data_IF_351119812120
#
_entry.id   IF_351119812120
#
_cell.length_a   1.000
_cell.length_b   1.000
_cell.length_c   1.000
_cell.angle_alpha   90.00
_cell.angle_beta   90.00
_cell.angle_gamma   90.00
#
_symmetry.space_group_name_H-M   'P 1'
#
loop_
_entity.id
_entity.type
_entity.pdbx_description
1 polymer ?
#
# COMPACT_ATOMS: atom_id res chain seq x y z
N UNK A 1 21.03 -50.32 -60.63
CA UNK A 1 20.81 -50.51 -59.54
C UNK A 1 20.31 -49.35 -58.46
N UNK A 2 19.44 -48.73 -58.07
CA UNK A 2 18.61 -47.52 -57.43
C UNK A 2 18.42 -47.91 -55.94
N UNK A 3 18.93 -47.70 -54.86
CA UNK A 3 18.67 -48.11 -53.43
C UNK A 3 17.28 -47.18 -53.12
N UNK A 4 15.89 -47.33 -52.76
CA UNK A 4 15.10 -46.85 -52.34
C UNK A 4 15.23 -46.74 -50.42
N UNK A 5 15.55 -45.36 -50.23
CA UNK A 5 15.59 -45.41 -48.90
C UNK A 5 14.13 -45.41 -48.25
N UNK A 6 14.03 -46.11 -47.06
CA UNK A 6 12.38 -45.98 -46.62
C UNK A 6 12.27 -45.18 -45.71
N UNK A 7 11.10 -44.17 -46.43
CA UNK A 7 10.71 -42.88 -46.09
C UNK A 7 10.21 -42.97 -44.56
N UNK A 8 10.92 -42.32 -43.29
CA UNK A 8 10.39 -42.34 -41.97
C UNK A 8 9.46 -42.23 -41.51
N UNK A 9 8.73 -43.08 -40.71
CA UNK A 9 7.01 -42.87 -40.05
C UNK A 9 7.42 -41.45 -39.66
N UNK A 10 6.53 -40.91 -39.82
CA UNK A 10 6.11 -39.53 -39.17
C UNK A 10 4.89 -39.58 -38.13
N UNK A 11 5.50 -39.69 -36.87
CA UNK A 11 4.47 -39.99 -35.44
C UNK A 11 3.42 -38.35 -35.90
N UNK A 12 1.65 -38.57 -36.15
CA UNK A 12 1.02 -37.76 -35.78
C UNK A 12 0.56 -37.48 -34.57
N UNK A 13 0.47 -36.41 -34.39
CA UNK A 13 -0.67 -35.94 -32.91
C UNK A 13 -1.63 -36.80 -32.57
N UNK A 14 -1.83 -37.26 -31.94
CA UNK A 14 -3.20 -38.27 -31.29
C UNK A 14 -3.97 -37.02 -30.88
N UNK A 15 -5.45 -36.87 -31.48
CA UNK A 15 -6.45 -36.78 -30.95
C UNK A 15 -7.07 -36.24 -29.46
N UNK A 16 -6.38 -37.01 -28.68
CA UNK A 16 -6.16 -37.28 -26.91
C UNK A 16 -5.27 -36.58 -26.25
N UNK A 17 -4.29 -36.72 -27.22
CA UNK A 17 -2.79 -35.63 -26.68
C UNK A 17 -3.43 -33.78 -26.93
N UNK A 18 -4.23 -33.68 -28.09
CA UNK A 18 -4.73 -32.19 -27.90
C UNK A 18 -5.82 -31.64 -27.59
N UNK A 19 -6.53 -32.89 -27.26
CA UNK A 19 -8.02 -32.79 -25.82
C UNK A 19 -7.23 -32.42 -24.13
N UNK A 20 -6.40 -33.43 -24.22
CA UNK A 20 -5.29 -33.06 -22.45
C UNK A 20 -5.05 -31.54 -22.62
N UNK A 21 -4.31 -30.92 -23.64
CA UNK A 21 -3.43 -29.70 -23.52
C UNK A 21 -4.29 -28.99 -23.90
N UNK A 22 -5.80 -29.07 -24.13
CA UNK A 22 -6.66 -27.65 -24.31
C UNK A 22 -7.33 -27.68 -22.84
N UNK A 23 -7.60 -28.70 -22.17
CA UNK A 23 -8.06 -29.20 -21.19
C UNK A 23 -6.82 -28.25 -19.96
N UNK A 24 -5.50 -28.74 -19.60
CA UNK A 24 -5.03 -27.74 -18.55
C UNK A 24 -5.07 -26.33 -18.96
N UNK A 25 -4.56 -25.97 -20.73
CA UNK A 25 -4.95 -24.43 -20.87
C UNK A 25 -6.14 -23.66 -20.04
N UNK A 26 -7.15 -24.18 -20.41
CA UNK A 26 -8.29 -24.02 -19.51
C UNK A 26 -8.12 -23.61 -18.13
N UNK A 27 -7.93 -24.63 -17.20
CA UNK A 27 -7.87 -24.63 -15.76
C UNK A 27 -7.04 -23.46 -15.67
N UNK A 28 -5.83 -23.69 -16.17
CA UNK A 28 -4.87 -22.28 -16.21
C UNK A 28 -5.25 -21.12 -16.46
N UNK A 29 -5.99 -21.10 -17.38
CA UNK A 29 -6.47 -19.61 -17.98
C UNK A 29 -7.24 -19.33 -17.00
N UNK A 30 -8.41 -20.06 -16.56
CA UNK A 30 -9.69 -19.73 -15.43
C UNK A 30 -8.94 -18.88 -14.29
N UNK A 31 -7.65 -19.59 -13.65
CA UNK A 31 -7.51 -18.93 -12.49
C UNK A 31 -6.78 -17.71 -12.87
N UNK A 32 -6.21 -17.74 -13.99
CA UNK A 32 -5.06 -16.78 -14.32
C UNK A 32 -5.52 -15.13 -14.43
N UNK A 33 -6.51 -15.42 -15.47
CA UNK A 33 -7.61 -14.22 -15.92
C UNK A 33 -7.97 -13.74 -15.31
N UNK A 34 -8.69 -13.66 -14.05
CA UNK A 34 -9.22 -13.20 -12.76
C UNK A 34 -7.79 -11.62 -12.10
N UNK A 35 -7.04 -12.76 -12.05
CA UNK A 35 -5.85 -11.83 -11.15
C UNK A 35 -5.61 -10.92 -12.07
N UNK A 36 -4.80 -11.30 -13.63
CA UNK A 36 -4.32 -10.08 -14.42
C UNK A 36 -5.40 -9.00 -14.34
N UNK A 37 -6.93 -9.30 -14.76
CA UNK A 37 -7.26 -7.85 -14.92
C UNK A 37 -7.21 -7.17 -13.47
N UNK A 38 -7.12 -7.61 -12.32
CA UNK A 38 -7.49 -6.87 -10.97
C UNK A 38 -5.92 -6.29 -11.05
N UNK A 39 -5.00 -6.94 -11.35
CA UNK A 39 -3.71 -6.35 -11.78
C UNK A 39 -3.05 -5.18 -12.45
N UNK A 40 -4.37 -5.38 -13.98
CA UNK A 40 -3.79 -4.32 -14.31
C UNK A 40 -5.18 -3.26 -14.22
N UNK A 41 -5.89 -3.71 -13.61
CA UNK A 41 -6.82 -2.33 -12.53
C UNK A 41 -5.86 -1.42 -11.75
N UNK A 42 -5.31 -1.90 -10.79
CA UNK A 42 -4.23 -1.38 -10.20
C UNK A 42 -3.48 -0.81 -10.72
N UNK A 43 -2.35 -1.60 -11.53
CA UNK A 43 -1.17 -0.83 -12.41
C UNK A 43 -1.99 0.32 -13.07
N UNK A 44 -2.89 0.79 -13.75
CA UNK A 44 -3.58 2.10 -14.39
C UNK A 44 -4.46 2.98 -13.15
N UNK A 45 -4.60 2.42 -11.62
CA UNK A 45 -4.70 3.26 -11.06
C UNK A 45 -3.30 3.65 -10.56
N UNK A 46 -2.89 3.04 -10.21
CA UNK A 46 -1.06 3.68 -9.90
C UNK A 46 -0.64 4.17 -10.86
N UNK A 47 -0.54 4.14 -12.17
CA UNK A 47 -0.05 5.16 -13.13
C UNK A 47 -0.86 6.74 -13.57
N UNK A 48 -2.00 6.54 -12.83
CA UNK A 48 -2.64 7.72 -13.19
C UNK A 48 -2.57 8.33 -11.62
N UNK A 49 -2.02 8.07 -10.29
CA UNK A 49 -1.69 8.84 -9.24
C UNK A 49 -0.28 9.31 -9.17
N UNK A 50 1.01 8.42 -9.68
CA UNK A 50 2.49 8.76 -9.91
C UNK A 50 2.09 9.94 -11.48
N UNK A 51 1.17 10.09 -12.05
CA UNK A 51 0.93 11.53 -13.08
C UNK A 51 0.78 12.01 -12.28
N UNK A 52 -0.22 12.23 -11.32
CA UNK A 52 -0.55 12.88 -10.40
C UNK A 52 0.08 13.60 -9.80
N UNK A 53 0.80 12.55 -9.25
CA UNK A 53 1.72 13.55 -7.92
C UNK A 53 3.23 14.18 -8.76
N UNK A 54 3.34 13.97 -9.87
CA UNK A 54 4.32 14.67 -10.57
C UNK A 54 3.87 15.90 -11.19
N UNK A 55 2.97 16.42 -11.45
CA UNK A 55 1.61 17.33 -11.79
C UNK A 55 2.02 18.39 -10.81
N UNK A 56 1.39 18.21 -8.96
CA UNK A 56 1.34 18.31 -7.62
C UNK A 56 2.60 19.05 -7.50
N UNK A 57 3.66 17.89 -8.11
CA UNK A 57 5.25 18.73 -7.32
C UNK A 57 5.73 19.87 -8.37
N UNK A 58 5.60 19.79 -9.34
CA UNK A 58 5.34 20.54 -10.99
C UNK A 58 4.58 21.82 -10.08
N UNK A 59 3.46 21.92 -9.69
CA UNK A 59 2.58 23.18 -9.07
C UNK A 59 3.61 23.05 -8.13
N UNK A 60 3.86 22.98 -7.20
CA UNK A 60 4.86 23.31 -5.30
C UNK A 60 5.52 24.18 -6.46
N UNK A 61 6.27 23.87 -7.53
CA UNK A 61 7.75 24.49 -7.36
C UNK A 61 7.30 25.96 -8.09
N UNK A 62 6.37 25.99 -9.28
CA UNK A 62 5.71 26.93 -9.84
C UNK A 62 5.15 27.98 -8.58
N UNK A 63 4.53 27.04 -7.90
CA UNK A 63 3.93 28.49 -6.46
C UNK A 63 4.60 28.95 -5.97
N UNK A 64 6.20 28.34 -5.64
CA UNK A 64 7.07 28.65 -4.98
C UNK A 64 7.91 29.72 -5.71
N UNK A 65 8.34 29.88 -7.18
CA UNK A 65 9.04 30.76 -7.83
C UNK A 65 7.80 31.89 -8.35
N UNK A 66 6.33 32.12 -8.21
CA UNK A 66 5.57 32.37 -8.99
C UNK A 66 4.74 33.54 -8.01
N UNK A 67 4.43 32.67 -6.30
CA UNK A 67 3.59 33.00 -5.43
C UNK A 67 2.03 32.47 -5.64
N UNK A 68 1.60 31.82 -6.63
CA UNK A 68 0.40 31.62 -7.02
C UNK A 68 0.41 30.50 -7.73
N UNK A 69 -1.11 29.52 -7.24
CA UNK A 69 -1.53 28.58 -8.13
C UNK A 69 -1.82 28.56 -9.45
N UNK A 70 -1.05 27.81 -10.34
CA UNK A 70 -2.15 27.84 -11.76
C UNK A 70 -3.65 26.18 -12.28
N UNK A 71 -4.39 26.96 -12.80
CA UNK A 71 -5.20 26.21 -13.09
C UNK A 71 -4.92 25.40 -14.55
N UNK A 72 -3.85 26.07 -15.16
CA UNK A 72 -3.40 25.29 -16.25
C UNK A 72 -2.40 24.99 -16.51
N UNK A 73 -2.55 23.72 -16.99
CA UNK A 73 -0.76 22.93 -17.38
C UNK A 73 0.14 23.30 -18.20
N UNK A 74 -0.33 24.37 -19.43
CA UNK A 74 -0.02 24.91 -20.30
C UNK A 74 1.34 26.21 -19.28
N UNK A 75 0.23 26.69 -18.41
CA UNK A 75 1.54 27.32 -17.78
C UNK A 75 3.11 26.06 -16.79
N UNK A 76 2.11 25.18 -16.58
CA UNK A 76 3.75 24.12 -16.07
C UNK A 76 4.59 23.76 -17.39
N UNK A 77 4.21 23.47 -18.37
CA UNK A 77 4.81 23.26 -19.74
C UNK A 77 5.73 24.31 -20.16
N UNK A 78 5.20 25.36 -20.18
CA UNK A 78 6.00 26.51 -20.73
C UNK A 78 7.27 26.81 -19.99
N UNK A 79 7.56 26.82 -18.79
CA UNK A 79 8.13 26.75 -17.09
C UNK A 79 8.99 25.68 -17.85
N UNK A 80 8.85 24.83 -18.17
CA UNK A 80 9.42 23.25 -18.28
C UNK A 80 9.28 22.50 -16.77
N UNK A 81 8.63 22.58 -16.15
CA UNK A 81 8.58 22.06 -15.21
C UNK A 81 7.74 20.07 -15.42
N UNK A 82 6.56 20.49 -16.52
CA UNK A 82 5.98 19.13 -16.94
C UNK A 82 6.60 19.00 -18.52
N UNK A 83 6.68 18.21 -19.07
CA UNK A 83 7.18 17.35 -20.75
C UNK A 83 5.64 17.77 -21.59
N UNK A 84 4.52 17.66 -20.63
CA UNK A 84 3.30 17.26 -21.41
C UNK A 84 1.93 17.40 -20.16
N UNK A 85 0.83 18.14 -20.67
CA UNK A 85 -0.07 17.79 -19.93
C UNK A 85 -1.12 16.50 -19.35
N UNK A 86 -0.83 16.14 -18.32
CA UNK A 86 -1.03 14.75 -17.45
C UNK A 86 -2.24 14.43 -18.41
N UNK A 87 -1.92 12.66 -18.19
CA UNK A 87 -3.44 12.23 -18.91
C UNK A 87 -3.51 10.95 -18.33
N UNK A 88 -4.91 10.31 -18.10
CA UNK A 88 -4.94 9.06 -17.27
C UNK A 88 -5.21 8.14 -18.02
N UNK A 89 -4.84 6.71 -18.03
CA UNK A 89 -4.79 5.97 -18.89
C UNK A 89 -6.06 5.58 -19.50
N UNK A 90 -7.38 5.44 -17.86
CA UNK A 90 -8.76 5.36 -17.60
C UNK A 90 -9.34 5.52 -19.00
N UNK A 91 -8.98 6.92 -19.58
CA UNK A 91 -9.63 8.74 -19.82
C UNK A 91 -10.16 9.28 -19.09
N UNK A 92 -9.59 9.12 -17.63
CA UNK A 92 -10.26 10.40 -16.92
C UNK A 92 -9.76 11.77 -16.82
N UNK A 93 -10.70 12.51 -16.87
CA UNK A 93 -10.20 13.95 -16.60
C UNK A 93 -9.74 14.61 -15.90
N UNK A 94 -8.48 15.21 -15.59
CA UNK A 94 -7.61 15.43 -14.34
C UNK A 94 -7.80 17.06 -14.29
N UNK A 95 -8.29 17.45 -13.07
CA UNK A 95 -8.43 18.71 -12.79
C UNK A 95 -8.25 19.05 -11.62
N UNK A 96 -7.86 20.36 -11.41
CA UNK A 96 -7.43 20.74 -10.25
C UNK A 96 -8.90 21.78 -9.44
N UNK A 97 -8.44 21.32 -8.28
CA UNK A 97 -9.46 21.50 -6.77
C UNK A 97 -9.25 21.69 -5.94
N UNK A 98 -9.84 22.74 -5.18
CA UNK A 98 -9.29 23.44 -3.79
C UNK A 98 -10.31 23.37 -2.55
N UNK A 99 -9.34 22.77 -1.89
CA UNK A 99 -9.96 22.75 -0.39
C UNK A 99 -9.21 23.68 0.31
N UNK A 100 -10.32 24.48 0.53
CA UNK A 100 -9.70 25.73 1.78
C UNK A 100 -8.41 26.04 0.98
N UNK A 101 -6.90 26.12 1.37
CA UNK A 101 -6.02 26.70 0.97
C UNK A 101 -5.16 26.02 0.22
N UNK A 102 -5.29 24.05 -0.15
CA UNK A 102 -4.81 23.26 -0.65
C UNK A 102 -5.37 23.30 -2.15
N UNK A 103 -4.50 23.01 -2.50
CA UNK A 103 -4.70 22.84 -4.24
C UNK A 103 -4.29 21.06 -4.60
N UNK A 104 -4.93 20.56 -5.35
CA UNK A 104 -5.04 19.02 -5.51
C UNK A 104 -5.55 18.59 -7.28
N UNK A 105 -4.88 18.01 -7.34
CA UNK A 105 -5.01 17.32 -8.45
C UNK A 105 -6.20 16.45 -8.76
N UNK A 106 -7.06 16.50 -9.01
CA UNK A 106 -8.35 15.44 -9.08
C UNK A 106 -8.59 14.39 -10.45
N UNK A 107 -8.78 13.56 -10.26
CA UNK A 107 -9.39 12.34 -11.75
C UNK A 107 -10.66 12.05 -11.77
N UNK A 108 -11.40 12.25 -12.51
CA UNK A 108 -12.62 11.99 -12.73
C UNK A 108 -12.77 10.43 -13.11
N UNK A 109 -12.00 9.20 -13.20
CA UNK A 109 -12.34 8.02 -13.04
C UNK A 109 -11.77 7.68 -11.95
N UNK A 110 -10.69 7.75 -10.92
CA UNK A 110 -9.67 7.39 -10.05
C UNK A 110 -10.49 7.66 -8.42
N UNK A 111 -10.67 9.36 -8.94
CA UNK A 111 -11.30 9.84 -7.41
C UNK A 111 -10.31 11.12 -7.51
N UNK A 112 -10.13 11.74 -5.93
CA UNK A 112 -9.19 12.50 -5.43
C UNK A 112 -8.15 11.85 -5.10
N UNK A 113 -6.77 12.71 -5.27
CA UNK A 113 -5.23 12.09 -5.44
C UNK A 113 -5.31 12.29 -4.02
N UNK A 114 -5.41 10.93 -3.20
CA UNK A 114 -4.38 10.69 -2.19
C UNK A 114 -3.18 10.99 -2.19
N UNK A 115 -2.65 12.32 -1.54
CA UNK A 115 -1.45 12.72 -1.46
C UNK A 115 -0.13 11.26 -1.76
N UNK A 116 0.80 11.43 -2.86
CA UNK A 116 1.64 10.62 -2.88
C UNK A 116 1.89 9.06 -2.67
N UNK A 117 0.90 8.18 -3.60
CA UNK A 117 0.75 6.54 -3.39
C UNK A 117 1.03 6.47 -2.18
N UNK A 118 0.29 6.76 -1.36
CA UNK A 118 0.01 6.36 0.09
C UNK A 118 0.50 4.52 0.26
N UNK A 119 1.15 4.11 0.77
CA UNK A 119 2.36 2.76 1.04
C UNK A 119 0.81 1.50 1.33
N UNK A 120 0.03 2.51 2.36
CA UNK A 120 -1.19 1.84 2.78
C UNK A 120 -2.56 2.81 2.12
N UNK A 121 -3.26 2.11 2.30
CA UNK A 121 -4.56 3.11 2.42
C UNK A 121 -5.24 4.01 3.70
N UNK A 122 -4.48 3.86 4.45
CA UNK A 122 -4.11 4.93 5.65
C UNK A 122 -3.22 5.78 5.61
N UNK A 123 -2.24 5.47 4.25
CA UNK A 123 -0.89 6.85 4.72
C UNK A 123 0.26 5.61 3.99
N UNK A 124 1.70 6.93 4.66
CA UNK A 124 2.42 6.04 4.41
C UNK A 124 3.66 6.44 5.36
N UNK A 125 3.24 7.04 6.18
CA UNK A 125 4.63 7.23 7.71
C UNK A 125 3.61 6.32 8.84
N UNK A 126 4.56 6.09 9.98
CA UNK A 126 4.20 5.67 10.75
C UNK A 126 2.86 6.20 11.43
N UNK A 127 3.11 7.64 11.77
CA UNK A 127 2.07 8.27 12.14
C UNK A 127 0.74 8.03 11.68
N UNK A 128 0.54 7.88 9.97
CA UNK A 128 -0.63 7.99 9.83
C UNK A 128 -1.33 6.49 9.91
N UNK A 129 -0.45 5.80 9.45
CA UNK A 129 -0.57 4.48 9.15
C UNK A 129 -1.09 3.90 10.79
N UNK A 130 -0.38 4.27 11.85
CA UNK A 130 -0.74 4.03 13.42
C UNK A 130 -1.93 4.32 13.73
N UNK A 131 -1.98 5.82 13.57
CA UNK A 131 -3.37 6.79 13.63
C UNK A 131 -4.57 6.39 13.32
N UNK A 132 -4.31 6.04 12.10
CA UNK A 132 -5.52 5.38 11.16
C UNK A 132 -6.12 4.39 11.61
N UNK A 133 -5.58 3.51 11.70
CA UNK A 133 -5.78 1.98 12.60
C UNK A 133 -6.60 2.16 14.21
N UNK A 134 -5.98 3.85 14.74
CA UNK A 134 -6.50 3.32 16.03
C UNK A 134 -7.69 3.80 16.22
N UNK A 135 -7.53 4.98 14.72
CA UNK A 135 -8.83 5.60 14.73
C UNK A 135 -10.43 4.36 14.56
N UNK A 136 -9.72 3.93 13.42
CA UNK A 136 -10.65 2.68 12.93
C UNK A 136 -11.40 1.98 13.91
N UNK A 137 -10.36 1.66 14.73
CA UNK A 137 -10.57 0.81 16.24
C UNK A 137 -12.03 1.06 17.32
N UNK A 138 -10.88 2.93 17.32
CA UNK A 138 -11.99 3.10 18.27
C UNK A 138 -13.44 3.36 17.65
N UNK A 139 -13.71 3.76 16.53
CA UNK A 139 -14.73 4.02 15.43
C UNK A 139 -15.94 2.52 16.10
N UNK A 140 -14.82 1.42 15.58
CA UNK A 140 -15.42 0.00 15.49
C UNK A 140 -16.40 0.08 17.03
N UNK A 141 -15.54 0.18 17.77
CA UNK A 141 -16.09 0.00 19.31
C UNK A 141 -17.03 0.71 20.08
N UNK A 142 -17.30 2.21 19.27
CA UNK A 142 -18.37 2.89 19.13
C UNK A 142 -19.78 2.90 18.67
N UNK A 143 -19.22 2.19 17.79
CA UNK A 143 -20.63 1.61 16.85
C UNK A 143 -20.81 0.03 17.13
N UNK A 144 -20.84 -0.47 17.45
CA UNK A 144 -20.59 -1.66 18.26
C UNK A 144 -21.13 -1.83 19.34
N UNK A 145 -20.36 -1.28 20.41
CA UNK A 145 -19.75 -1.40 21.61
C UNK A 145 -19.11 -2.71 22.35
N UNK A 146 -18.26 -3.48 21.85
CA UNK A 146 -17.33 -4.51 21.35
C UNK A 146 -16.11 -3.77 20.74
N UNK A 147 -14.97 -4.57 21.18
CA UNK A 147 -13.87 -4.55 20.25
C UNK A 147 -13.57 -5.81 18.89
N UNK A 148 -12.88 -5.00 17.61
CA UNK A 148 -12.81 -6.42 16.61
C UNK A 148 -12.40 -7.48 17.32
N UNK A 149 -12.61 -8.60 16.26
CA UNK A 149 -11.70 -9.77 16.30
C UNK A 149 -10.21 -9.74 16.30
N UNK A 150 -9.73 -10.47 17.32
CA UNK A 150 -8.24 -10.30 17.17
C UNK A 150 -7.52 -11.22 16.25
N UNK A 151 -8.04 -12.18 15.52
CA UNK A 151 -7.67 -13.29 15.14
C UNK A 151 -8.13 -12.89 13.34
N UNK A 152 -7.26 -13.60 12.34
CA UNK A 152 -6.95 -13.63 10.70
C UNK A 152 -7.26 -12.51 10.25
N UNK A 153 -8.03 -12.48 9.05
CA UNK A 153 -8.21 -11.22 8.23
C UNK A 153 -9.73 -10.60 8.90
N UNK A 154 -10.25 -11.37 9.70
CA UNK A 154 -11.37 -10.49 10.41
C UNK A 154 -11.17 -9.22 11.62
N UNK A 155 -9.72 -9.27 11.85
CA UNK A 155 -8.54 -8.26 12.14
C UNK A 155 -9.00 -7.25 11.97
N UNK A 156 -8.77 -7.25 10.20
CA UNK A 156 -9.10 -6.24 8.89
C UNK A 156 -10.64 -6.16 8.59
N UNK A 157 -11.05 -6.67 8.13
CA UNK A 157 -12.11 -6.60 7.86
C UNK A 157 -13.57 -5.79 8.55
N UNK A 158 -13.47 -6.75 10.28
CA UNK A 158 -14.31 -5.75 11.31
C UNK A 158 -14.12 -4.15 11.23
N UNK A 159 -12.46 -3.86 10.68
CA UNK A 159 -12.50 -2.72 10.66
C UNK A 159 -12.39 -1.83 9.46
N UNK A 160 -13.02 -2.66 8.91
CA UNK A 160 -13.21 -2.12 6.85
C UNK A 160 -11.73 -2.04 6.24
N UNK A 161 -11.04 -2.80 6.35
CA UNK A 161 -10.02 -3.02 5.48
C UNK A 161 -9.57 -4.82 4.78
N UNK A 162 -8.91 -3.79 3.55
CA UNK A 162 -8.97 -5.26 2.93
C UNK A 162 -7.69 -6.28 3.26
N UNK A 163 -7.74 -7.57 4.14
CA UNK A 163 -6.04 -7.76 4.41
C UNK A 163 -5.25 -7.92 3.65
N UNK A 164 -5.54 -7.77 2.09
CA UNK A 164 -4.67 -8.25 1.05
C UNK A 164 -3.55 -7.11 1.39
N UNK A 165 -3.88 -6.05 1.85
CA UNK A 165 -3.33 -4.14 1.62
C UNK A 165 -2.42 -4.57 2.45
N UNK A 166 -2.20 -5.32 3.29
CA UNK A 166 -1.57 -5.79 5.06
C UNK A 166 -0.56 -6.96 5.01
N UNK A 167 -0.64 -7.58 3.64
CA UNK A 167 0.31 -8.76 3.56
C UNK A 167 2.16 -8.71 3.83
N UNK A 168 2.04 -7.26 3.09
CA UNK A 168 3.59 -7.25 3.22
C UNK A 168 3.77 -5.82 3.87
N UNK A 169 5.05 -5.54 4.21
CA UNK A 169 5.54 -4.29 5.22
C UNK A 169 5.17 -3.26 4.42
N UNK A 170 4.90 -2.08 5.51
CA UNK A 170 4.83 -0.74 4.88
C UNK A 170 5.50 -0.01 5.62
N UNK A 171 6.67 0.99 5.60
CA UNK A 171 7.90 1.53 5.55
C UNK A 171 8.66 0.89 6.60
N UNK A 172 8.74 -0.71 5.88
CA UNK A 172 9.67 -1.63 6.45
C UNK A 172 9.19 -2.15 7.62
N UNK A 173 7.72 -1.79 8.25
CA UNK A 173 6.79 -2.41 9.34
C UNK A 173 5.90 -3.02 9.28
N UNK A 174 5.73 -4.20 10.12
CA UNK A 174 4.25 -5.15 9.78
C UNK A 174 3.60 -4.23 11.12
N UNK A 175 2.49 -3.85 10.64
CA UNK A 175 1.45 -3.61 11.35
C UNK A 175 0.73 -5.07 11.61
N UNK A 176 -0.12 -4.77 12.65
CA UNK A 176 -1.45 -5.98 13.10
C UNK A 176 -2.24 -5.64 13.95
N UNK A 177 -3.55 -5.51 13.67
CA UNK A 177 -4.64 -5.05 14.64
C UNK A 177 -5.19 -5.86 15.60
N UNK A 178 -5.15 -6.31 16.58
CA UNK A 178 -5.43 -7.38 17.66
C UNK A 178 -6.91 -6.84 18.57
N UNK A 179 -7.32 -6.70 18.39
CA UNK A 179 -8.88 -6.45 19.27
C UNK A 179 -8.53 -5.05 19.74
N UNK A 180 -8.51 -4.47 20.74
CA UNK A 180 -8.04 -3.48 21.71
C UNK A 180 -6.79 -3.23 21.71
N UNK A 181 -5.87 -3.35 20.71
CA UNK A 181 -4.31 -3.26 20.54
C UNK A 181 -3.82 -3.17 19.21
N UNK A 182 -2.65 -2.84 18.70
CA UNK A 182 -2.18 -2.77 17.74
C UNK A 182 -0.69 -3.16 18.14
N UNK A 183 0.10 -4.22 16.66
CA UNK A 183 0.64 -4.80 17.74
C UNK A 183 1.85 -4.13 16.37
N UNK A 184 3.07 -3.65 16.24
CA UNK A 184 3.85 -3.55 15.14
C UNK A 184 5.40 -3.80 14.99
N UNK A 185 5.89 -4.64 14.58
CA UNK A 185 7.22 -5.22 14.53
C UNK A 185 7.87 -4.82 13.12
N UNK A 186 8.97 -4.72 13.31
CA UNK A 186 9.86 -4.85 12.25
C UNK A 186 10.43 -5.85 10.99
N UNK A 187 10.21 -5.40 9.84
CA UNK A 187 10.50 -6.10 8.63
C UNK A 187 11.60 -7.19 8.49
N UNK A 188 11.37 -8.38 8.00
CA UNK A 188 13.04 -8.87 7.81
C UNK A 188 14.03 -8.00 7.38
N UNK A 189 15.51 -7.90 8.51
CA UNK A 189 16.49 -7.00 8.45
C UNK A 189 16.38 -5.31 8.56
N UNK A 190 15.18 -5.19 9.36
CA UNK A 190 15.46 -3.93 10.01
C UNK A 190 15.25 -4.37 11.42
N UNK A 191 15.48 -3.04 12.23
CA UNK A 191 15.33 -3.21 13.49
C UNK A 191 14.59 -1.69 13.89
N UNK A 192 13.45 -1.67 15.17
CA UNK A 192 13.46 0.28 15.39
C UNK A 192 13.98 0.10 16.81
N UNK A 193 14.73 1.36 17.15
CA UNK A 193 15.11 2.16 18.36
C UNK A 193 13.95 2.82 18.34
N UNK A 194 13.59 2.46 19.69
CA UNK A 194 12.86 3.90 20.50
C UNK A 194 13.97 4.36 21.85
N UNK A 195 13.33 5.15 22.25
CA UNK A 195 13.45 5.57 23.88
C UNK A 195 12.27 5.30 24.96
N UNK A 196 12.58 4.57 25.98
CA UNK A 196 11.70 4.15 27.45
C UNK A 196 11.24 5.59 27.68
N UNK A 197 10.29 5.51 28.65
CA UNK A 197 10.08 7.12 29.21
C UNK A 197 10.91 7.62 30.49
N UNK A 198 11.54 6.25 30.93
CA UNK A 198 12.90 6.06 31.59
C UNK A 198 14.31 6.96 30.89
N UNK A 199 14.03 6.85 29.86
CA UNK A 199 15.20 7.21 29.05
C UNK A 199 15.95 6.37 28.20
N UNK A 200 15.69 5.29 28.91
CA UNK A 200 16.93 3.88 28.02
C UNK A 200 16.37 4.00 26.30
N UNK A 201 17.36 3.41 25.95
CA UNK A 201 17.03 3.07 24.68
C UNK A 201 17.15 1.84 24.25
N UNK A 202 16.06 1.17 23.66
CA UNK A 202 15.28 -0.25 23.77
C UNK A 202 15.50 -0.46 22.34
N UNK A 203 15.90 -1.69 21.76
CA UNK A 203 16.05 -2.42 20.08
C UNK A 203 15.51 -3.24 20.26
N UNK A 204 14.25 -3.05 18.93
CA UNK A 204 13.62 -4.23 18.01
C UNK A 204 13.93 -4.66 17.23
N UNK A 205 14.04 -5.80 16.38
CA UNK A 205 14.64 -6.37 15.74
C UNK A 205 13.41 -7.84 15.30
N UNK A 206 13.30 -8.02 14.26
CA UNK A 206 12.82 -8.74 13.67
C UNK A 206 12.91 -10.33 14.15
N UNK A 207 14.45 -10.60 14.78
CA UNK A 207 14.38 -11.94 15.28
C UNK A 207 13.91 -11.84 16.67
N UNK A 208 13.69 -11.20 17.22
CA UNK A 208 12.75 -11.09 18.43
C UNK A 208 11.00 -11.52 18.25
N UNK A 209 10.79 -12.38 19.38
CA UNK A 209 9.24 -12.47 18.96
C UNK A 209 8.94 -11.55 20.00
N UNK A 210 9.05 -10.38 19.95
CA UNK A 210 8.45 -9.16 20.76
C UNK A 210 8.05 -8.33 19.75
N UNK A 211 6.78 -7.43 19.70
CA UNK A 211 6.87 -6.10 19.52
C UNK A 211 6.19 -4.74 20.32
N UNK A 212 5.93 -3.72 19.32
CA UNK A 212 5.80 -2.38 20.21
C UNK A 212 4.26 -2.50 20.12
N UNK A 213 3.51 -2.05 21.08
CA UNK A 213 2.33 -2.25 21.46
C UNK A 213 1.76 -0.97 21.81
N UNK A 214 0.30 -0.46 20.88
CA UNK A 214 -0.60 0.03 21.26
C UNK A 214 -1.50 -0.17 21.61
N UNK A 215 -2.23 0.35 22.89
CA UNK A 215 -2.98 -0.58 24.02
C UNK A 215 -4.22 0.90 23.83
N UNK A 216 -5.59 0.54 23.02
CA UNK A 216 -6.83 1.75 23.16
C UNK A 216 -7.12 2.28 24.64
N UNK A 217 -6.53 0.98 26.00
CA UNK A 217 -7.19 0.88 27.09
C UNK A 217 -6.47 2.22 27.52
N UNK A 218 -5.27 2.51 27.41
CA UNK A 218 -4.34 3.35 28.19
C UNK A 218 -3.78 4.43 27.25
N UNK A 219 -3.92 4.90 25.91
CA UNK A 219 -3.98 5.37 25.18
C UNK A 219 -2.23 5.56 24.98
N UNK A 220 -1.48 4.82 25.48
CA UNK A 220 0.21 4.61 25.38
C UNK A 220 0.69 3.81 24.52
N UNK A 221 2.04 3.76 24.07
CA UNK A 221 2.84 2.96 23.14
C UNK A 221 3.58 2.04 24.60
N UNK A 222 3.74 0.83 24.16
CA UNK A 222 4.71 0.09 24.98
C UNK A 222 5.51 -0.84 24.29
N UNK A 223 6.81 -1.28 25.11
CA UNK A 223 8.09 -2.42 24.16
C UNK A 223 7.54 -4.07 24.68
N UNK A 224 7.30 -4.46 23.86
CA UNK A 224 6.99 -5.95 23.91
C UNK A 224 5.13 -6.15 24.76
N UNK A 225 4.99 -5.78 26.02
CA UNK A 225 4.14 -5.95 26.73
C UNK A 225 3.93 -4.67 27.57
N UNK A 226 2.36 -4.72 27.93
CA UNK A 226 1.65 -3.58 28.38
C UNK A 226 1.89 -3.69 29.69
N UNK A 227 3.18 -2.94 30.32
CA UNK A 227 3.32 -2.29 31.56
C UNK A 227 3.89 -1.25 31.38
N UNK A 228 3.68 -0.44 33.17
CA UNK A 228 4.06 0.43 32.63
C UNK A 228 6.16 0.94 32.52
N UNK A 229 7.24 -0.13 33.43
CA UNK A 229 8.24 -0.17 32.53
C UNK A 229 8.83 -0.03 31.47
N UNK A 230 7.83 -0.84 30.38
CA UNK A 230 7.93 -0.72 29.30
C UNK A 230 7.16 0.41 28.22
N UNK A 231 6.87 1.47 28.78
CA UNK A 231 6.28 2.70 28.32
C UNK A 231 7.32 3.30 27.27
N UNK A 232 6.72 3.77 25.84
CA UNK A 232 7.81 4.15 25.14
C UNK A 232 7.63 5.60 24.27
N UNK A 233 8.03 6.40 24.35
CA UNK A 233 7.64 7.71 23.60
C UNK A 233 8.50 7.39 22.15
N UNK A 234 6.98 7.45 21.03
CA UNK A 234 7.04 7.23 19.78
C UNK A 234 7.76 8.09 19.11
N UNK A 235 7.67 9.17 19.21
CA UNK A 235 8.71 10.68 18.78
C UNK A 235 9.94 10.33 18.72
N UNK A 236 10.77 9.59 19.54
CA UNK A 236 11.85 9.26 19.54
C UNK A 236 12.12 7.81 18.32
N UNK A 237 11.18 6.95 17.49
CA UNK A 237 11.32 6.15 17.13
C UNK A 237 12.17 5.87 15.85
N UNK A 238 13.22 5.57 15.61
CA UNK A 238 13.95 5.74 14.64
C UNK A 238 13.82 3.63 13.85
N UNK A 239 13.67 4.16 12.77
CA UNK A 239 13.80 2.24 11.58
C UNK A 239 14.64 2.05 10.86
N UNK A 240 16.00 1.38 11.03
CA UNK A 240 16.94 1.19 10.44
C UNK A 240 17.47 0.19 9.81
N UNK A 241 18.41 -0.47 8.96
CA UNK A 241 18.50 -1.63 8.33
C UNK A 241 19.58 -1.92 9.21
N UNK A 242 19.75 -3.35 9.92
CA UNK A 242 20.31 -4.30 10.89
C UNK A 242 21.53 -4.11 9.90
#
# INVERSE_FOLDING_TARGET
MGAHSPLSRQSGFTLIELLVVIAVIAVIAAAAIPVFFGQRAKAVQTDCLTTRAHADRAQVIYTLEHGTHTDDFADLISEGLIDSAPVCPSGGILSWTQEGSLYRLDCSAHGQAASATSLTSLGSTFSDISGGLIRLIDDFYRNHGHYPRSWGDHAWEDIGLDPADWENPADNLIYKPVGNRITVTPAAGYAIEVQATDGTTRVLTSRLNWSLVYSLDTKQWYYHSIHPDNEISISTMNVHQQ
#
